data_IF_711084114692
#
_entry.id   IF_711084114692
#
_cell.length_a   1.000
_cell.length_b   1.000
_cell.length_c   1.000
_cell.angle_alpha   90.00
_cell.angle_beta   90.00
_cell.angle_gamma   90.00
#
_symmetry.space_group_name_H-M   'P 1'
#
loop_
_entity.id
_entity.type
_entity.pdbx_description
1 polymer ?
#
# COMPACT_ATOMS: atom_id res chain seq x y z
N UNK A 1 -33.64 33.72 -33.74
CA UNK A 1 -32.97 33.90 -31.86
C UNK A 1 -32.84 32.69 -31.21
N UNK A 2 -32.05 31.91 -30.81
CA UNK A 2 -31.72 31.24 -29.43
C UNK A 2 -30.28 31.03 -29.82
N UNK A 3 -29.29 31.65 -29.25
CA UNK A 3 -27.95 31.02 -28.71
C UNK A 3 -27.78 29.88 -27.65
N UNK A 4 -27.34 28.93 -28.58
CA UNK A 4 -27.23 27.64 -27.55
C UNK A 4 -25.90 27.84 -26.81
N UNK A 5 -25.63 28.67 -25.35
CA UNK A 5 -24.57 28.65 -24.66
C UNK A 5 -24.43 27.34 -23.76
N UNK A 6 -23.47 26.69 -24.39
CA UNK A 6 -23.03 25.55 -23.52
C UNK A 6 -22.16 26.06 -21.92
N UNK A 7 -23.14 26.43 -20.88
CA UNK A 7 -22.16 26.87 -19.66
C UNK A 7 -21.33 26.09 -19.25
N UNK A 8 -20.42 26.24 -19.38
CA UNK A 8 -18.98 25.28 -18.81
C UNK A 8 -18.42 25.90 -17.44
N UNK A 9 -19.73 26.23 -17.08
CA UNK A 9 -18.98 27.03 -15.30
C UNK A 9 -19.63 25.64 -14.16
N UNK A 10 -18.21 25.23 -14.02
CA UNK A 10 -17.44 24.77 -12.69
C UNK A 10 -16.88 23.55 -12.45
N UNK A 11 -15.63 23.98 -13.06
CA UNK A 11 -14.59 23.13 -12.27
C UNK A 11 -14.14 24.26 -11.38
N UNK A 12 -15.04 23.86 -10.18
CA UNK A 12 -14.27 24.65 -9.05
C UNK A 12 -12.99 23.88 -8.78
N UNK A 13 -11.58 24.49 -8.87
CA UNK A 13 -10.39 23.65 -9.69
C UNK A 13 -10.17 23.77 -7.41
N UNK A 14 -9.71 22.43 -7.06
CA UNK A 14 -9.43 22.63 -5.91
C UNK A 14 -8.29 22.88 -5.80
N UNK A 15 -8.25 24.26 -4.84
CA UNK A 15 -7.00 24.39 -4.52
C UNK A 15 -6.33 23.89 -3.75
N UNK A 16 -5.19 23.64 -4.36
CA UNK A 16 -4.31 22.77 -3.11
C UNK A 16 -3.35 24.16 -2.24
N UNK A 17 -3.58 24.58 -0.97
CA UNK A 17 -2.76 25.16 -0.16
C UNK A 17 -1.76 23.91 0.43
N UNK A 18 -0.39 23.87 0.48
CA UNK A 18 0.25 24.04 1.06
C UNK A 18 0.43 24.67 2.43
N UNK A 19 0.31 23.81 3.52
CA UNK A 19 0.41 24.99 4.57
C UNK A 19 2.17 24.89 4.86
N UNK A 20 2.58 25.75 4.72
CA UNK A 20 4.00 25.99 4.94
C UNK A 20 3.97 25.92 6.55
N UNK A 21 4.78 24.78 7.20
CA UNK A 21 5.02 25.00 8.76
C UNK A 21 3.68 23.84 9.25
N UNK A 22 3.90 22.31 8.92
CA UNK A 22 3.38 21.55 9.52
C UNK A 22 4.28 20.98 11.00
N UNK A 23 3.64 21.80 11.73
CA UNK A 23 4.41 20.99 13.15
C UNK A 23 4.40 19.45 13.30
N UNK A 24 5.27 18.93 13.24
CA UNK A 24 5.08 17.40 13.53
C UNK A 24 5.08 17.05 15.07
N UNK A 25 3.45 16.09 14.31
CA UNK A 25 3.02 15.62 15.73
C UNK A 25 4.14 14.88 16.53
N UNK A 26 4.21 15.30 17.71
CA UNK A 26 4.64 14.36 18.82
C UNK A 26 3.81 13.36 19.54
N UNK A 27 3.18 12.63 18.79
CA UNK A 27 2.51 11.35 19.51
C UNK A 27 3.55 10.71 19.33
N UNK A 28 3.98 10.22 20.92
CA UNK A 28 4.17 9.33 21.08
C UNK A 28 3.21 8.53 21.25
N UNK A 29 2.59 8.06 19.94
CA UNK A 29 2.09 6.43 19.64
C UNK A 29 2.52 5.72 20.43
N UNK A 30 1.92 5.70 22.19
CA UNK A 30 2.18 4.04 22.23
C UNK A 30 1.99 3.20 21.38
N UNK A 31 2.89 2.26 21.36
CA UNK A 31 3.03 1.26 20.08
C UNK A 31 1.95 0.20 20.61
N UNK A 32 0.78 0.42 20.49
CA UNK A 32 -0.17 -0.83 20.27
C UNK A 32 0.28 -1.94 19.68
N UNK A 33 0.50 -3.14 20.55
CA UNK A 33 0.82 -4.04 19.91
C UNK A 33 -0.56 -4.97 19.06
N UNK A 34 0.25 -4.42 17.84
CA UNK A 34 -0.53 -5.07 16.66
C UNK A 34 -0.37 -6.05 16.76
N UNK A 35 -2.16 -7.01 16.99
CA UNK A 35 -2.24 -8.41 17.02
C UNK A 35 -1.61 -8.60 16.01
N UNK A 36 -1.00 -9.65 16.40
CA UNK A 36 -0.05 -11.21 15.85
C UNK A 36 -0.92 -11.57 14.24
N UNK A 37 -0.84 -10.20 13.01
CA UNK A 37 -1.65 -10.37 11.97
C UNK A 37 -0.39 -11.28 11.13
N UNK A 38 -0.30 -12.84 10.97
CA UNK A 38 0.26 -13.55 10.25
C UNK A 38 0.30 -12.79 8.56
N UNK A 39 1.15 -12.58 8.26
CA UNK A 39 1.96 -12.10 7.04
C UNK A 39 1.51 -12.85 6.35
N UNK A 40 1.97 -12.28 4.95
CA UNK A 40 2.07 -13.32 3.69
C UNK A 40 2.76 -14.75 4.47
N UNK A 41 2.00 -15.53 3.51
CA UNK A 41 2.89 -17.05 3.84
C UNK A 41 4.29 -17.18 3.28
N UNK A 42 4.63 -18.27 3.33
CA UNK A 42 5.98 -18.72 2.93
C UNK A 42 6.68 -18.73 1.22
N UNK A 43 4.85 -18.96 0.22
CA UNK A 43 4.84 -18.69 -0.69
C UNK A 43 5.16 -17.71 -1.59
N UNK A 44 4.34 -16.34 -0.85
CA UNK A 44 5.03 -15.20 -1.03
C UNK A 44 6.38 -14.47 -0.96
N UNK A 45 6.84 -14.83 -0.10
CA UNK A 45 8.15 -14.31 0.87
C UNK A 45 8.99 -15.31 1.49
N UNK A 46 9.94 -16.58 0.78
CA UNK A 46 10.22 -17.05 1.80
C UNK A 46 11.55 -16.27 3.09
N UNK A 47 11.18 -16.41 4.16
CA UNK A 47 11.10 -15.79 5.70
C UNK A 47 13.22 -16.29 5.35
N UNK A 48 13.94 -15.72 5.52
CA UNK A 48 15.62 -15.95 5.65
C UNK A 48 15.88 -14.85 6.55
N UNK A 49 16.45 -15.74 7.52
CA UNK A 49 17.48 -15.68 8.77
C UNK A 49 18.75 -15.33 8.24
N UNK A 50 19.38 -15.77 6.80
CA UNK A 50 20.70 -15.29 6.59
C UNK A 50 20.68 -14.03 5.65
N UNK A 51 22.42 -13.93 5.40
CA UNK A 51 22.36 -12.75 4.40
C UNK A 51 21.57 -12.47 3.10
N UNK A 52 20.89 -12.10 2.73
CA UNK A 52 20.66 -11.92 1.00
C UNK A 52 20.99 -11.54 0.14
N UNK A 53 20.84 -11.76 -0.70
CA UNK A 53 21.71 -10.50 -2.42
C UNK A 53 23.25 -10.92 -2.48
N UNK A 54 23.93 -10.32 -3.22
CA UNK A 54 24.60 -10.42 -3.45
C UNK A 54 26.11 -9.86 -2.52
N UNK A 55 25.55 -8.85 -2.09
CA UNK A 55 26.26 -8.15 -1.02
C UNK A 55 25.89 -8.47 0.32
N UNK A 56 25.47 -9.40 0.64
CA UNK A 56 25.01 -10.07 2.04
C UNK A 56 24.43 -9.46 2.97
N UNK A 57 23.25 -8.28 2.67
CA UNK A 57 22.16 -7.55 3.24
C UNK A 57 21.62 -8.56 4.38
N UNK A 58 21.72 -8.24 5.18
CA UNK A 58 20.88 -8.54 6.73
C UNK A 58 20.11 -8.15 7.17
N UNK A 59 19.33 -7.88 7.65
CA UNK A 59 18.23 -7.60 8.67
C UNK A 59 19.00 -6.18 9.78
N UNK A 60 19.88 -6.93 9.98
CA UNK A 60 21.27 -6.40 11.19
C UNK A 60 22.16 -5.49 10.13
N UNK A 61 22.05 -5.43 8.80
CA UNK A 61 22.89 -4.33 8.55
C UNK A 61 22.58 -3.06 7.91
N UNK A 62 23.60 -1.98 8.80
CA UNK A 62 23.01 -0.78 8.59
C UNK A 62 22.71 -0.01 7.39
N UNK A 63 23.25 -0.89 6.05
CA UNK A 63 23.37 -0.17 4.80
C UNK A 63 22.19 -0.27 4.09
N UNK A 64 21.17 -1.19 4.28
CA UNK A 64 20.44 -1.17 3.03
C UNK A 64 19.02 -1.73 4.24
N UNK A 65 17.78 -1.13 3.99
CA UNK A 65 16.56 -1.41 4.73
C UNK A 65 15.96 -2.43 4.61
N UNK A 66 15.83 -2.65 3.30
CA UNK A 66 14.64 -4.02 2.85
C UNK A 66 15.51 -4.88 2.13
N UNK A 67 15.80 -6.04 3.13
CA UNK A 67 16.66 -7.33 2.52
C UNK A 67 15.76 -7.66 2.01
N UNK A 68 14.24 -8.13 2.55
CA UNK A 68 13.39 -8.85 2.08
C UNK A 68 13.37 -9.12 0.61
N UNK A 69 13.23 -7.66 -0.29
CA UNK A 69 13.24 -7.82 -1.72
C UNK A 69 14.11 -8.57 -2.28
N UNK A 70 15.36 -9.24 -1.95
CA UNK A 70 16.30 -10.09 -2.57
C UNK A 70 15.26 -11.61 -2.76
N UNK A 71 14.57 -11.56 -1.49
CA UNK A 71 13.72 -13.12 -1.23
C UNK A 71 12.48 -12.76 -2.25
N UNK A 72 12.36 -12.28 -3.07
CA UNK A 72 10.96 -12.46 -3.87
C UNK A 72 11.22 -13.42 -5.00
N UNK A 73 10.30 -14.51 -5.33
CA UNK A 73 10.24 -15.00 -6.50
C UNK A 73 9.47 -14.10 -7.36
N UNK A 74 9.50 -14.79 -8.49
CA UNK A 74 8.49 -14.42 -9.71
C UNK A 74 7.05 -14.21 -9.74
N UNK A 75 6.65 -15.15 -8.98
CA UNK A 75 5.05 -15.67 -8.69
C UNK A 75 4.81 -14.61 -7.26
N UNK A 76 5.64 -14.12 -6.21
CA UNK A 76 5.41 -13.83 -5.41
C UNK A 76 3.74 -12.40 -5.36
N UNK A 77 4.22 -11.88 -6.35
CA UNK A 77 2.89 -10.96 -6.44
C UNK A 77 1.71 -11.27 -6.72
N UNK A 78 1.33 -12.24 -7.65
CA UNK A 78 0.04 -13.45 -7.85
C UNK A 78 -0.32 -13.85 -6.28
N UNK A 79 1.02 -14.67 -6.01
CA UNK A 79 0.67 -15.40 -4.63
C UNK A 79 0.17 -14.29 -3.69
N UNK A 80 0.60 -13.55 -3.26
CA UNK A 80 -0.08 -12.23 -2.82
C UNK A 80 -1.11 -11.63 -2.92
N UNK A 81 -1.67 -11.86 -4.31
CA UNK A 81 -2.90 -10.89 -4.18
C UNK A 81 -4.48 -12.41 -3.99
N UNK A 82 -3.54 -13.70 -4.26
CA UNK A 82 -4.55 -15.20 -3.84
C UNK A 82 -4.65 -14.71 -2.51
N UNK A 83 -3.60 -14.93 -1.88
CA UNK A 83 -3.55 -14.60 -0.52
C UNK A 83 -4.54 -13.30 0.37
N UNK A 84 -4.51 -12.18 -0.44
CA UNK A 84 -5.33 -11.17 0.21
C UNK A 84 -6.80 -10.75 -0.46
N UNK A 85 -7.16 -11.79 -1.06
CA UNK A 85 -8.51 -12.25 -1.57
C UNK A 85 -9.29 -12.15 -1.15
N UNK A 86 -9.39 -13.19 0.24
CA UNK A 86 -10.20 -13.21 1.28
C UNK A 86 -10.41 -12.14 2.40
N UNK A 87 -9.39 -11.04 2.58
CA UNK A 87 -9.61 -9.97 2.96
C UNK A 87 -10.53 -8.76 2.06
N UNK A 88 -10.88 -8.94 0.79
CA UNK A 88 -11.05 -7.94 0.34
C UNK A 88 -12.92 -8.04 0.52
N UNK A 89 -13.47 -6.86 -0.22
CA UNK A 89 -15.09 -6.56 -0.15
C UNK A 89 -15.27 -7.29 -1.05
N UNK A 90 -16.48 -8.04 -0.81
CA UNK A 90 -17.28 -8.59 -2.25
C UNK A 90 -17.47 -7.42 -3.48
N UNK A 91 -17.66 -7.99 -4.65
CA UNK A 91 -17.66 -6.92 -5.65
C UNK A 91 -18.97 -6.44 -6.03
N UNK A 92 -19.17 -5.06 -5.99
CA UNK A 92 -20.70 -4.77 -5.88
C UNK A 92 -21.22 -5.32 -7.76
N UNK A 93 -22.62 -5.43 -7.00
CA UNK A 93 -23.20 -6.35 -8.31
C UNK A 93 -23.48 -5.26 -9.26
N UNK A 94 -24.10 -5.42 -10.56
CA UNK A 94 -24.19 -4.34 -11.39
C UNK A 94 -25.87 -4.30 -12.04
N UNK A 95 -25.99 -5.58 -11.55
CA UNK A 95 -27.81 -6.05 -11.28
C UNK A 95 -28.77 -5.47 -10.58
N UNK A 96 -29.46 -4.65 -11.41
CA UNK A 96 -30.71 -3.68 -10.02
C UNK A 96 -31.88 -5.46 -9.84
N UNK A 97 -31.80 -5.22 -8.40
CA UNK A 97 -32.52 -5.85 -7.47
C UNK A 97 -34.30 -5.70 -8.14
N UNK A 98 -34.83 -6.31 -8.89
CA UNK A 98 -36.19 -6.45 -9.48
C UNK A 98 -36.95 -6.47 -8.22
#
# INVERSE_FOLDING_TARGET
MLRNVRSCNSLLARCYSQGAGAAKPTGSSAAGTTPNVTGLSSNCVKPTTGPVGFMGASADNPHYKVPEYFSFNRFSYHEAEVEMAKYRCPQPSALKKN
#
